data_IF_360146814556
#
_entry.id   IF_360146814556
#
_cell.length_a   1.000
_cell.length_b   1.000
_cell.length_c   1.000
_cell.angle_alpha   90.00
_cell.angle_beta   90.00
_cell.angle_gamma   90.00
#
_symmetry.space_group_name_H-M   'P 1'
#
loop_
_entity.id
_entity.type
_entity.pdbx_description
1 polymer ?
#
# COMPACT_ATOMS: atom_id res chain seq x y z
N UNK A 1 -0.66 -65.87 11.15
CA UNK A 1 -0.25 -64.58 11.20
C UNK A 1 -0.62 -63.62 12.31
N UNK A 2 -0.57 -63.55 13.07
CA UNK A 2 0.41 -62.82 14.46
C UNK A 2 -0.33 -61.26 14.20
N UNK A 3 -1.17 -60.81 15.34
CA UNK A 3 -1.14 -60.38 16.39
C UNK A 3 -0.51 -58.79 16.57
N UNK A 4 -1.00 -58.77 17.95
CA UNK A 4 -1.10 -57.43 18.69
C UNK A 4 -1.37 -56.10 17.95
N UNK A 5 -2.80 -55.01 18.83
CA UNK A 5 -2.78 -54.79 20.50
C UNK A 5 -4.35 -54.39 21.47
N UNK A 6 -4.20 -55.09 22.20
CA UNK A 6 -5.30 -54.88 22.85
C UNK A 6 -5.85 -53.38 23.27
N UNK A 7 -6.95 -53.18 24.09
CA UNK A 7 -7.54 -52.31 24.85
C UNK A 7 -6.80 -51.02 26.06
N UNK A 8 -7.48 -49.85 25.91
CA UNK A 8 -7.13 -49.26 27.07
C UNK A 8 -8.48 -48.24 27.66
N UNK A 9 -9.58 -48.60 28.36
CA UNK A 9 -10.68 -47.90 28.47
C UNK A 9 -10.64 -46.67 28.88
N UNK A 10 -11.89 -45.41 29.41
CA UNK A 10 -12.03 -45.05 30.27
C UNK A 10 -11.44 -43.35 30.42
N UNK A 11 -11.75 -42.42 30.69
CA UNK A 11 -13.25 -41.66 31.41
C UNK A 11 -13.73 -40.20 30.53
N UNK A 12 -15.37 -40.37 30.60
CA UNK A 12 -15.50 -38.81 30.04
C UNK A 12 -16.90 -38.89 31.20
N UNK A 13 -16.12 -37.40 31.95
CA UNK A 13 -17.30 -36.75 32.99
C UNK A 13 -17.14 -35.54 33.08
N UNK A 14 -18.07 -35.07 33.60
CA UNK A 14 -18.69 -33.72 32.91
C UNK A 14 -18.61 -32.37 33.17
N UNK A 15 -19.26 -31.41 32.80
CA UNK A 15 -19.67 -29.86 33.30
C UNK A 15 -19.15 -29.77 34.92
N UNK A 16 -18.64 -28.40 34.64
CA UNK A 16 -18.54 -27.33 35.47
C UNK A 16 -19.36 -26.32 36.06
N UNK A 17 -20.42 -26.39 36.74
CA UNK A 17 -20.63 -25.02 37.10
C UNK A 17 -20.13 -24.06 37.49
N UNK A 18 -20.57 -22.61 36.93
CA UNK A 18 -20.08 -21.05 37.42
C UNK A 18 -21.32 -20.76 38.46
N UNK A 19 -20.92 -21.43 39.38
CA UNK A 19 -22.01 -20.60 40.62
C UNK A 19 -21.63 -19.26 40.51
N UNK A 20 -22.18 -18.38 41.17
CA UNK A 20 -21.93 -17.00 41.21
C UNK A 20 -21.12 -16.73 42.57
N UNK A 21 -20.09 -16.27 42.24
CA UNK A 21 -19.36 -15.23 43.59
C UNK A 21 -19.09 -13.56 43.06
N UNK A 22 -21.03 -13.03 44.03
CA UNK A 22 -20.63 -11.76 44.52
C UNK A 22 -19.18 -11.64 45.15
N UNK A 23 -17.63 -10.76 45.20
CA UNK A 23 -17.24 -9.93 45.69
C UNK A 23 -16.83 -8.91 45.31
N UNK A 24 -17.27 -7.58 46.04
CA UNK A 24 -17.15 -5.95 45.55
C UNK A 24 -15.67 -6.21 45.94
N UNK A 25 -15.09 -5.71 45.32
CA UNK A 25 -13.38 -5.02 45.51
C UNK A 25 -13.45 -3.24 45.11
N UNK A 26 -13.83 -2.67 46.09
CA UNK A 26 -12.96 -1.21 45.85
C UNK A 26 -12.14 -0.73 45.32
N UNK A 27 -12.04 -0.24 44.15
CA UNK A 27 -11.05 0.64 43.50
C UNK A 27 -11.09 1.90 43.75
N UNK A 28 -9.80 2.63 44.59
CA UNK A 28 -9.91 3.61 45.10
C UNK A 28 -9.87 5.38 43.90
N UNK A 29 -10.69 5.81 43.81
CA UNK A 29 -10.84 6.93 43.20
C UNK A 29 -9.76 8.07 43.39
N UNK A 30 -9.42 8.70 42.45
CA UNK A 30 -8.38 9.96 42.29
C UNK A 30 -7.65 10.24 41.14
N UNK A 31 -7.58 11.21 40.55
CA UNK A 31 -7.96 11.99 39.89
C UNK A 31 -8.25 12.40 38.94
N UNK A 32 -9.63 13.81 38.30
CA UNK A 32 -9.68 13.77 37.04
C UNK A 32 -8.89 14.63 36.08
N UNK A 33 -8.38 14.26 35.08
CA UNK A 33 -7.96 15.30 34.42
C UNK A 33 -8.59 16.00 32.66
N UNK A 34 -9.49 16.25 32.79
CA UNK A 34 -9.78 17.34 32.11
C UNK A 34 -8.67 18.12 31.64
N UNK A 35 -7.77 17.89 30.38
CA UNK A 35 -7.22 18.52 29.65
C UNK A 35 -6.68 17.82 28.12
N UNK A 36 -7.33 18.13 27.39
CA UNK A 36 -6.94 18.11 26.01
C UNK A 36 -5.94 16.87 25.88
N UNK A 37 -6.09 15.99 24.76
CA UNK A 37 -5.97 16.21 23.43
C UNK A 37 -6.05 14.68 22.46
N UNK A 38 -6.92 15.49 22.05
CA UNK A 38 -7.10 14.18 20.65
C UNK A 38 -7.25 12.93 20.34
N UNK A 39 -8.74 12.31 19.78
CA UNK A 39 -9.41 11.54 19.62
C UNK A 39 -7.64 11.39 17.90
N UNK A 40 -7.19 10.48 17.66
CA UNK A 40 -6.39 10.17 16.95
C UNK A 40 -7.48 9.25 16.12
N UNK A 41 -8.46 9.32 15.53
CA UNK A 41 -8.72 8.38 14.78
C UNK A 41 -8.54 8.01 13.56
N UNK A 42 -7.82 6.49 13.70
CA UNK A 42 -7.46 5.82 12.90
C UNK A 42 -8.74 5.19 11.80
N UNK A 43 -8.78 5.97 11.03
CA UNK A 43 -9.81 5.65 10.23
C UNK A 43 -9.61 4.43 9.29
N UNK A 44 -9.26 3.04 9.93
CA UNK A 44 -9.54 1.87 9.33
C UNK A 44 -10.14 1.67 7.99
N UNK A 45 -10.47 2.57 6.84
CA UNK A 45 -11.69 2.62 5.93
C UNK A 45 -11.34 1.09 5.05
N UNK A 46 -11.89 0.46 5.09
CA UNK A 46 -12.16 -0.76 3.99
C UNK A 46 -13.00 -0.61 3.24
N UNK A 47 -12.35 0.00 2.28
CA UNK A 47 -13.19 0.51 0.64
C UNK A 47 -13.13 -1.53 0.11
N UNK A 48 -14.14 -1.74 0.24
CA UNK A 48 -15.02 -3.12 -0.41
C UNK A 48 -15.99 -2.95 -1.28
N UNK A 49 -17.04 -1.78 -1.63
CA UNK A 49 -17.97 -1.71 -2.59
C UNK A 49 -17.94 -0.46 -3.22
N UNK A 50 -18.28 -0.34 -4.24
CA UNK A 50 -18.43 0.92 -5.26
C UNK A 50 -19.85 2.16 -4.46
N UNK A 51 -20.39 1.28 -3.62
CA UNK A 51 -21.05 2.33 -2.33
C UNK A 51 -20.35 2.95 -1.94
N UNK A 52 -19.07 2.61 -1.43
CA UNK A 52 -18.14 3.27 -0.46
C UNK A 52 -17.09 4.39 -1.00
N UNK A 53 -17.49 4.47 -2.44
CA UNK A 53 -16.50 5.28 -3.34
C UNK A 53 -17.43 6.69 -3.23
N UNK A 54 -18.55 6.21 -3.38
CA UNK A 54 -19.29 7.32 -3.96
C UNK A 54 -19.62 8.59 -2.79
N UNK A 55 -19.38 7.41 -1.18
CA UNK A 55 -19.63 8.93 -0.30
C UNK A 55 -18.11 9.44 0.55
N UNK A 56 -17.24 8.95 -0.36
CA UNK A 56 -15.77 10.32 -0.17
C UNK A 56 -14.90 10.94 -1.46
N UNK A 57 -16.47 11.05 -2.32
CA UNK A 57 -15.49 11.56 -3.31
C UNK A 57 -14.28 13.18 -2.84
N UNK A 58 -13.09 12.87 -2.74
CA UNK A 58 -12.46 14.08 -2.68
C UNK A 58 -12.30 15.03 -3.64
N UNK A 59 -12.46 16.94 -2.89
CA UNK A 59 -12.15 17.68 -3.63
C UNK A 59 -10.61 18.05 -4.47
N UNK A 60 -11.06 17.63 -5.53
CA UNK A 60 -9.53 17.78 -6.44
C UNK A 60 -8.34 18.17 -6.63
N UNK A 61 -8.24 19.43 -5.48
CA UNK A 61 -6.70 19.82 -5.01
C UNK A 61 -6.72 20.29 -3.77
N UNK A 62 -7.52 19.84 -2.53
CA UNK A 62 -7.17 20.14 -1.32
C UNK A 62 -6.97 19.02 -0.22
N UNK A 63 -6.35 17.72 -1.16
CA UNK A 63 -6.16 16.47 0.03
C UNK A 63 -4.91 15.80 -0.18
N UNK A 64 -4.15 16.61 -1.14
CA UNK A 64 -2.73 15.92 -1.27
C UNK A 64 -1.77 16.97 -0.07
N UNK A 65 -2.55 17.64 0.31
CA UNK A 65 -1.95 18.55 1.78
C UNK A 65 -2.16 17.81 2.63
N UNK A 66 -3.47 17.00 2.75
CA UNK A 66 -4.07 16.73 4.37
C UNK A 66 -4.01 15.87 4.71
N UNK A 67 -2.90 14.82 3.46
CA UNK A 67 -2.64 12.97 4.30
C UNK A 67 -1.44 13.20 4.31
N UNK A 68 -0.32 14.04 4.36
CA UNK A 68 0.85 14.39 4.94
C UNK A 68 1.60 14.94 6.35
N UNK A 69 1.06 14.12 6.95
CA UNK A 69 1.68 14.02 8.30
C UNK A 69 3.04 13.85 8.40
N UNK A 70 3.91 15.18 8.06
CA UNK A 70 5.38 15.25 8.89
C UNK A 70 5.40 15.44 9.77
N UNK A 71 5.99 14.49 11.01
CA UNK A 71 6.18 14.72 12.56
C UNK A 71 7.67 15.37 12.48
N UNK A 72 7.99 16.73 11.61
CA UNK A 72 9.33 17.29 12.48
C UNK A 72 9.01 18.72 11.91
N UNK A 73 9.47 19.71 13.21
CA UNK A 73 9.45 21.12 12.78
C UNK A 73 8.54 21.41 11.41
N UNK A 74 8.05 21.84 11.04
CA UNK A 74 7.24 22.91 9.96
C UNK A 74 8.24 23.74 9.06
N UNK A 75 9.21 24.12 9.76
CA UNK A 75 10.16 25.20 9.41
C UNK A 75 11.30 24.54 9.30
N UNK A 76 11.93 23.40 8.68
CA UNK A 76 13.25 22.84 8.49
C UNK A 76 12.90 23.19 6.85
N UNK A 77 13.96 23.70 6.61
CA UNK A 77 13.89 23.76 5.35
C UNK A 77 14.21 22.12 4.34
N UNK A 78 14.22 21.12 5.22
CA UNK A 78 14.58 20.11 4.32
C UNK A 78 13.04 19.33 4.27
N UNK A 79 12.04 19.48 5.34
CA UNK A 79 10.75 19.35 5.45
C UNK A 79 9.88 20.03 4.00
N UNK A 80 10.20 21.11 4.33
CA UNK A 80 9.64 22.07 2.80
C UNK A 80 9.95 21.12 1.34
N UNK A 81 11.65 21.16 1.51
CA UNK A 81 11.59 20.32 0.19
C UNK A 81 10.90 18.93 -0.34
N UNK A 82 11.05 18.09 0.67
CA UNK A 82 10.68 16.72 0.51
C UNK A 82 8.73 16.92 0.40
N UNK A 83 8.02 18.01 1.10
CA UNK A 83 6.86 18.07 1.11
C UNK A 83 6.62 18.52 -0.48
N UNK A 84 7.40 19.58 -0.71
CA UNK A 84 6.86 20.43 -2.13
C UNK A 84 7.40 19.07 -3.46
N UNK A 85 8.59 18.42 -2.97
CA UNK A 85 8.97 17.17 -3.78
C UNK A 85 7.87 16.29 -4.35
N UNK A 86 7.64 15.67 -2.86
CA UNK A 86 6.43 14.26 -3.55
C UNK A 86 5.05 15.17 -3.60
N UNK A 87 4.82 16.47 -3.29
CA UNK A 87 3.68 16.88 -3.74
C UNK A 87 3.73 17.16 -5.77
N UNK A 88 4.28 17.21 -6.12
CA UNK A 88 4.86 17.36 -7.20
C UNK A 88 4.85 16.30 -8.18
N UNK A 89 5.72 15.28 -7.74
CA UNK A 89 5.57 13.60 -8.24
C UNK A 89 4.40 13.21 -8.05
N UNK A 90 3.39 13.24 -6.69
CA UNK A 90 1.89 12.63 -6.35
C UNK A 90 0.90 13.61 -7.72
N UNK A 91 1.11 14.48 -8.02
CA UNK A 91 0.47 15.70 -9.02
C UNK A 91 0.79 14.98 -10.36
N UNK A 92 2.50 14.74 -11.01
CA UNK A 92 2.24 14.25 -12.06
C UNK A 92 2.20 12.64 -12.17
N UNK A 93 2.08 11.57 -11.35
CA UNK A 93 1.32 10.61 -11.01
C UNK A 93 -0.18 10.72 -11.33
N UNK A 94 -0.47 11.24 -10.70
CA UNK A 94 -2.09 11.71 -10.82
C UNK A 94 -2.43 11.51 -11.98
N UNK A 95 -2.05 12.68 -12.43
CA UNK A 95 -2.08 13.33 -13.94
C UNK A 95 -1.87 12.22 -14.92
N UNK A 96 -0.70 11.41 -15.17
CA UNK A 96 -0.64 10.39 -16.28
C UNK A 96 -1.43 8.87 -15.66
N UNK A 97 -2.27 8.54 -14.43
CA UNK A 97 -3.02 7.54 -14.27
C UNK A 97 -4.41 8.23 -14.45
N UNK A 98 -4.51 9.62 -14.76
CA UNK A 98 -5.63 9.78 -15.22
C UNK A 98 -5.79 9.61 -17.15
N UNK A 99 -4.52 10.34 -17.51
CA UNK A 99 -4.41 10.23 -19.16
C UNK A 99 -4.45 8.99 -19.34
N UNK A 100 -4.25 7.88 -18.79
CA UNK A 100 -3.96 6.39 -18.61
C UNK A 100 -5.68 5.66 -19.16
N UNK A 101 -6.49 5.98 -18.21
CA UNK A 101 -7.87 5.50 -17.83
C UNK A 101 -8.28 6.45 -18.72
N UNK A 102 -7.93 7.56 -19.84
CA UNK A 102 -8.94 7.79 -20.87
C UNK A 102 -8.01 7.54 -21.99
N UNK A 103 -6.79 6.52 -22.05
CA UNK A 103 -6.44 6.42 -23.58
C UNK A 103 -6.96 5.46 -23.93
N UNK A 104 -7.33 4.79 -25.43
CA UNK A 104 -7.69 4.01 -26.37
C UNK A 104 -6.78 2.54 -26.13
N UNK A 105 -5.91 2.56 -24.96
CA UNK A 105 -4.92 1.07 -24.73
C UNK A 105 -5.11 0.76 -23.83
N UNK A 106 -6.49 1.39 -22.43
CA UNK A 106 -6.06 1.41 -21.35
C UNK A 106 -6.61 -0.55 -20.83
N UNK A 107 -7.97 -0.68 -21.44
CA UNK A 107 -8.40 -2.26 -21.63
C UNK A 107 -6.92 -3.06 -21.79
N UNK A 108 -6.22 -3.33 -23.09
CA UNK A 108 -5.44 -4.26 -23.68
C UNK A 108 -4.50 -3.97 -22.47
N UNK A 109 -4.13 -2.92 -21.95
CA UNK A 109 -2.55 -2.73 -20.75
C UNK A 109 -2.85 -3.65 -19.32
N UNK A 110 -4.17 -3.01 -19.34
CA UNK A 110 -4.92 -3.88 -17.57
C UNK A 110 -4.94 -4.88 -18.09
N UNK A 111 -5.22 -5.90 -19.01
CA UNK A 111 -5.57 -7.27 -19.61
C UNK A 111 -3.98 -7.81 -18.97
N UNK A 112 -2.95 -6.58 -19.82
CA UNK A 112 -1.65 -7.70 -19.98
C UNK A 112 -0.92 -7.51 -18.80
N UNK A 113 -0.86 -6.98 -17.48
CA UNK A 113 -0.71 -6.20 -16.14
C UNK A 113 -1.45 -7.55 -15.27
N UNK A 114 -2.70 -7.04 -15.21
CA UNK A 114 -3.29 -7.90 -14.02
C UNK A 114 -4.30 -8.97 -13.83
N UNK A 115 -4.17 -9.46 -15.90
CA UNK A 115 -4.90 -10.90 -16.07
C UNK A 115 -6.51 -10.10 -16.35
N UNK A 116 -7.04 -11.34 -17.19
CA UNK A 116 -8.48 -10.91 -17.78
C UNK A 116 -9.90 -11.01 -17.07
N UNK A 117 -9.63 -11.37 -16.14
CA UNK A 117 -10.07 -11.37 -14.61
C UNK A 117 -10.41 -10.47 -13.69
N UNK A 118 -9.49 -9.33 -13.69
CA UNK A 118 -9.27 -7.74 -13.48
C UNK A 118 -10.64 -7.18 -13.53
N UNK A 119 -10.95 -6.66 -12.15
CA UNK A 119 -11.88 -5.24 -12.11
C UNK A 119 -11.89 -4.19 -12.44
N UNK A 120 -11.41 -4.17 -13.78
CA UNK A 120 -11.43 -2.80 -14.91
C UNK A 120 -12.23 -1.61 -14.47
N UNK A 121 -13.50 -2.53 -14.36
CA UNK A 121 -14.14 -1.00 -13.85
C UNK A 121 -13.96 -0.42 -12.77
N UNK A 122 -13.76 -1.20 -11.93
CA UNK A 122 -13.36 -0.51 -10.28
C UNK A 122 -12.35 0.18 -10.51
N UNK A 123 -10.54 -0.70 -10.87
CA UNK A 123 -9.90 0.37 -11.43
C UNK A 123 -10.23 1.48 -11.69
N UNK A 124 -10.78 1.57 -12.62
CA UNK A 124 -10.48 3.01 -13.66
C UNK A 124 -11.36 4.06 -12.30
N UNK A 125 -12.90 3.58 -11.20
CA UNK A 125 -13.48 4.13 -10.79
C UNK A 125 -12.67 4.63 -9.65
N UNK A 126 -11.50 3.66 -9.05
CA UNK A 126 -10.29 4.06 -7.98
C UNK A 126 -9.61 5.40 -8.21
N UNK A 127 -9.17 5.32 -9.78
CA UNK A 127 -8.09 6.11 -10.52
C UNK A 127 -8.67 7.57 -10.59
N UNK A 128 -10.24 7.81 -11.25
CA UNK A 128 -10.79 8.64 -11.26
C UNK A 128 -11.31 9.50 -10.52
N UNK A 129 -11.38 8.61 -9.00
CA UNK A 129 -11.97 9.41 -7.53
C UNK A 129 -10.54 9.71 -7.09
N UNK A 130 -9.40 9.21 -7.63
CA UNK A 130 -8.15 9.76 -6.97
C UNK A 130 -7.90 9.25 -5.39
N UNK A 131 -8.52 8.07 -5.26
CA UNK A 131 -8.18 7.30 -4.16
C UNK A 131 -6.80 6.94 -3.86
N UNK A 132 -6.04 7.30 -2.93
CA UNK A 132 -4.58 6.75 -2.70
C UNK A 132 -4.66 5.86 -1.68
N UNK A 133 -4.16 5.08 -1.35
CA UNK A 133 -3.43 4.50 0.08
C UNK A 133 -2.65 5.61 0.78
N UNK A 134 -2.31 5.02 2.05
CA UNK A 134 -1.68 5.53 3.20
C UNK A 134 -0.21 6.12 2.64
N UNK A 135 0.55 6.75 2.60
CA UNK A 135 1.84 7.52 2.16
C UNK A 135 2.83 7.50 3.41
N UNK A 136 3.80 6.90 3.64
CA UNK A 136 5.12 7.38 4.05
C UNK A 136 6.21 7.27 3.85
N UNK A 137 7.03 8.07 4.02
CA UNK A 137 8.25 8.42 3.84
C UNK A 137 9.37 8.09 5.30
N UNK A 138 9.87 6.85 4.49
CA UNK A 138 11.06 5.63 6.02
C UNK A 138 12.27 6.13 4.82
N UNK A 139 13.44 5.69 6.10
CA UNK A 139 14.89 5.50 6.18
C UNK A 139 14.86 4.36 4.75
N UNK A 140 15.51 3.98 4.19
CA UNK A 140 16.03 3.70 2.90
C UNK A 140 16.55 2.38 3.91
N UNK A 141 17.02 2.36 4.99
CA UNK A 141 17.56 0.74 5.96
C UNK A 141 16.39 0.28 6.33
N UNK A 142 15.02 0.99 6.64
CA UNK A 142 13.84 0.89 7.08
C UNK A 142 13.58 -0.02 5.99
N UNK A 143 13.42 0.38 4.74
CA UNK A 143 12.74 -0.35 3.54
C UNK A 143 13.59 -1.43 3.46
N UNK A 144 15.32 -1.92 3.86
CA UNK A 144 15.92 -2.57 3.54
C UNK A 144 16.82 -2.21 2.14
N UNK A 145 16.72 -0.88 2.07
CA UNK A 145 17.70 -0.84 0.40
C UNK A 145 16.48 -0.42 -0.68
N UNK A 146 15.16 -0.58 -0.21
CA UNK A 146 13.85 -0.69 -1.56
C UNK A 146 13.55 0.98 -1.81
N UNK A 147 13.62 1.73 -3.10
CA UNK A 147 13.11 3.11 -3.09
C UNK A 147 11.61 3.12 -2.91
N UNK A 148 10.94 1.51 -3.06
CA UNK A 148 9.46 2.14 -2.54
C UNK A 148 9.05 0.52 -1.88
N UNK A 149 7.86 0.80 -1.33
CA UNK A 149 7.39 -0.62 -0.75
C UNK A 149 6.00 -0.50 -0.62
N UNK A 150 4.83 -1.61 -1.09
CA UNK A 150 3.64 -1.09 -0.91
C UNK A 150 3.43 -2.36 0.47
N UNK A 151 2.70 -2.63 1.12
CA UNK A 151 2.38 -3.15 1.94
C UNK A 151 0.78 -3.39 1.95
N UNK A 152 0.32 -4.39 1.57
CA UNK A 152 -1.37 -4.82 1.43
C UNK A 152 -2.45 -4.73 3.24
N UNK A 153 -1.44 -5.06 3.99
CA UNK A 153 -1.41 -5.51 5.35
C UNK A 153 -2.16 -3.86 5.66
N UNK A 154 -1.06 -2.73 5.92
CA UNK A 154 -1.57 -1.50 6.44
C UNK A 154 -2.23 -0.44 5.36
N UNK A 155 -2.10 -1.24 4.07
CA UNK A 155 -2.82 -0.27 2.98
C UNK A 155 -2.20 0.70 2.89
N UNK A 156 -0.61 0.64 2.76
CA UNK A 156 0.41 2.01 2.96
C UNK A 156 1.49 1.88 1.69
N UNK A 157 1.69 2.93 1.14
CA UNK A 157 3.16 3.08 -0.05
C UNK A 157 4.42 3.46 0.80
N UNK A 158 5.09 2.96 0.78
CA UNK A 158 6.43 3.59 1.30
C UNK A 158 7.05 4.20 0.63
N UNK A 159 7.71 5.17 0.81
CA UNK A 159 8.87 6.09 -0.15
C UNK A 159 10.32 5.92 0.76
N UNK A 160 10.97 5.58 0.22
CA UNK A 160 12.98 6.00 0.65
C UNK A 160 12.81 7.49 0.81
N UNK A 161 13.60 7.79 2.19
CA UNK A 161 13.80 9.22 1.99
C UNK A 161 15.10 9.67 0.75
N UNK A 162 15.90 8.91 0.97
CA UNK A 162 17.11 8.95 -0.39
C UNK A 162 16.63 9.46 -1.88
N UNK A 163 15.50 8.30 -2.34
CA UNK A 163 14.53 8.44 -3.48
C UNK A 163 14.07 9.72 -3.65
N UNK A 164 13.61 10.22 -2.09
CA UNK A 164 12.94 12.13 -2.11
C UNK A 164 14.11 12.72 -2.76
N UNK A 165 15.10 12.87 -1.66
CA UNK A 165 15.90 13.71 -1.50
C UNK A 165 16.76 13.58 -2.52
N UNK A 166 17.27 12.76 -3.47
CA UNK A 166 18.07 12.66 -4.83
C UNK A 166 17.04 13.08 -5.84
N UNK A 167 15.96 13.28 -5.94
CA UNK A 167 14.72 13.44 -7.25
C UNK A 167 14.15 14.99 -6.70
N UNK A 168 14.67 15.51 -5.79
CA UNK A 168 14.17 16.86 -5.69
C UNK A 168 13.96 18.08 -6.80
N UNK A 169 15.12 17.85 -7.62
CA UNK A 169 14.88 18.61 -9.14
C UNK A 169 14.00 17.88 -9.81
N UNK A 170 14.38 16.92 -9.95
CA UNK A 170 13.27 16.11 -10.81
C UNK A 170 12.93 14.92 -10.79
N UNK A 171 11.43 14.83 -10.41
CA UNK A 171 10.63 13.84 -9.49
C UNK A 171 10.29 12.56 -10.44
N UNK A 172 10.69 12.56 -11.41
CA UNK A 172 10.60 11.28 -12.64
C UNK A 172 10.84 10.13 -12.25
N UNK A 173 11.46 9.65 -11.42
CA UNK A 173 12.09 8.67 -10.50
C UNK A 173 10.77 8.08 -9.46
N UNK A 174 10.34 9.26 -8.63
CA UNK A 174 9.90 9.23 -7.67
C UNK A 174 8.43 8.88 -8.29
N UNK A 175 7.86 9.53 -9.83
CA UNK A 175 6.68 9.24 -10.05
C UNK A 175 6.57 7.62 -10.80
N UNK A 176 8.11 7.40 -11.06
CA UNK A 176 7.77 6.11 -11.44
C UNK A 176 7.97 4.84 -10.44
N UNK A 177 8.36 4.93 -9.11
CA UNK A 177 8.71 4.17 -7.83
C UNK A 177 6.76 4.05 -7.35
N UNK A 178 6.55 5.11 -7.13
CA UNK A 178 5.22 5.55 -6.61
C UNK A 178 4.10 4.83 -7.65
N UNK A 179 4.04 4.90 -9.35
CA UNK A 179 3.04 4.32 -10.24
C UNK A 179 2.81 2.95 -9.76
N UNK A 180 4.43 2.06 -9.33
CA UNK A 180 4.63 0.68 -9.58
C UNK A 180 3.69 0.57 -7.83
N UNK A 181 4.15 1.00 -7.18
CA UNK A 181 3.50 0.72 -5.49
C UNK A 181 2.45 0.85 -5.46
N UNK A 182 1.57 1.77 -6.55
CA UNK A 182 0.15 2.23 -7.06
C UNK A 182 0.01 0.66 -7.58
N UNK A 183 0.50 0.11 -8.76
CA UNK A 183 -0.02 -0.97 -9.36
C UNK A 183 -0.55 -1.86 -8.20
N UNK A 184 0.35 -1.99 -7.34
CA UNK A 184 0.20 -3.09 -6.05
C UNK A 184 -1.02 -2.94 -5.41
N UNK A 185 -1.26 -1.84 -5.10
CA UNK A 185 -2.68 -0.90 -4.46
C UNK A 185 -3.53 -1.56 -5.48
N UNK A 186 -3.42 -1.28 -6.98
CA UNK A 186 -4.50 -1.63 -7.45
C UNK A 186 -5.33 -2.94 -7.80
N UNK A 187 -3.96 -3.95 -7.90
CA UNK A 187 -4.10 -5.00 -7.80
C UNK A 187 -4.57 -5.83 -6.60
N UNK A 188 -4.43 -5.16 -5.34
CA UNK A 188 -4.92 -5.65 -3.95
C UNK A 188 -6.37 -5.19 -4.31
N UNK A 189 -7.21 -4.46 -4.95
CA UNK A 189 -8.46 -3.98 -5.10
C UNK A 189 -9.46 -5.16 -5.92
N UNK A 190 -9.10 -4.84 -7.18
CA UNK A 190 -9.10 -5.50 -8.28
C UNK A 190 -8.76 -7.13 -8.55
N UNK A 191 -8.33 -7.96 -7.55
CA UNK A 191 -8.08 -9.15 -8.10
C UNK A 191 -8.25 -9.99 -6.78
N UNK A 192 -9.17 -10.67 -7.07
CA UNK A 192 -8.91 -12.36 -5.42
C UNK A 192 -7.75 -12.60 -5.45
N UNK A 193 -7.36 -12.62 -6.01
CA UNK A 193 -5.61 -13.62 -5.95
C UNK A 193 -4.80 -12.21 -6.60
N UNK A 194 -3.75 -12.12 -6.04
CA UNK A 194 -2.50 -11.52 -6.04
C UNK A 194 -1.95 -11.79 -7.31
N UNK A 195 -1.87 -10.68 -8.38
CA UNK A 195 -1.12 -11.21 -9.82
C UNK A 195 0.14 -11.44 -9.54
N UNK A 196 0.51 -13.02 -10.20
CA UNK A 196 2.25 -13.14 -10.03
C UNK A 196 3.29 -12.43 -10.93
N UNK A 197 3.95 -12.29 -10.02
CA UNK A 197 5.25 -11.67 -10.43
C UNK A 197 5.20 -9.83 -10.07
N UNK A 198 5.80 -9.30 -10.80
CA UNK A 198 5.97 -7.61 -10.48
C UNK A 198 5.12 -7.03 -11.71
N UNK A 199 3.46 -6.76 -11.06
CA UNK A 199 2.31 -6.66 -11.27
C UNK A 199 2.48 -4.84 -11.42
N UNK A 200 2.97 -4.48 -10.32
CA UNK A 200 3.48 -2.98 -9.95
C UNK A 200 4.45 -2.41 -11.19
N UNK A 201 5.66 -3.10 -11.44
CA UNK A 201 6.50 -2.73 -12.62
C UNK A 201 6.22 -2.58 -13.97
N UNK A 202 5.16 -3.67 -14.34
CA UNK A 202 4.54 -3.52 -15.49
C UNK A 202 3.82 -2.74 -15.95
N UNK A 203 2.97 -2.56 -14.48
CA UNK A 203 1.68 -1.09 -14.52
C UNK A 203 2.65 0.17 -14.83
N UNK A 204 3.34 0.38 -14.40
CA UNK A 204 4.17 1.90 -14.13
C UNK A 204 4.81 2.10 -15.66
N UNK A 205 5.50 0.63 -15.93
CA UNK A 205 5.80 0.91 -17.53
C UNK A 205 5.25 1.42 -18.08
N UNK A 206 3.62 0.39 -18.64
CA UNK A 206 2.95 0.45 -19.32
C UNK A 206 2.02 2.16 -19.19
N UNK A 207 2.26 2.32 -18.07
CA UNK A 207 1.22 3.87 -17.91
C UNK A 207 2.00 5.02 -18.18
N UNK A 208 3.58 4.83 -17.95
CA UNK A 208 4.50 5.61 -19.03
C UNK A 208 4.58 5.92 -20.33
N UNK A 209 4.08 4.87 -20.71
CA UNK A 209 4.02 4.91 -22.27
C UNK A 209 5.21 3.93 -22.71
N UNK A 210 5.88 3.18 -21.77
CA UNK A 210 6.99 2.07 -21.93
C UNK A 210 6.49 1.28 -23.02
N UNK A 211 7.63 0.83 -24.04
CA UNK A 211 7.38 -0.12 -24.46
C UNK A 211 7.65 -1.49 -23.92
N UNK A 212 7.38 -2.66 -23.52
CA UNK A 212 7.65 -3.90 -22.85
C UNK A 212 7.93 -4.84 -24.07
N UNK A 213 9.04 -4.74 -24.29
CA UNK A 213 9.83 -6.18 -25.11
C UNK A 213 9.10 -7.59 -24.51
N UNK A 214 8.86 -8.86 -25.05
CA UNK A 214 8.55 -10.20 -24.87
C UNK A 214 9.33 -10.66 -23.97
N UNK A 215 10.29 -10.45 -23.77
CA UNK A 215 11.42 -10.67 -22.90
C UNK A 215 11.25 -10.04 -21.45
N UNK A 216 11.10 -8.37 -21.50
CA UNK A 216 10.88 -7.85 -20.45
C UNK A 216 10.17 -8.20 -19.83
N UNK A 217 8.90 -8.50 -20.40
CA UNK A 217 7.99 -8.92 -19.64
C UNK A 217 7.46 -10.21 -19.15
N UNK A 218 8.52 -10.98 -19.81
CA UNK A 218 8.26 -12.28 -19.28
C UNK A 218 9.15 -12.65 -17.89
N UNK A 219 10.29 -11.73 -17.79
CA UNK A 219 11.06 -11.73 -16.53
C UNK A 219 10.18 -11.52 -15.33
N UNK A 220 9.62 -9.85 -15.79
CA UNK A 220 8.58 -9.26 -14.48
C UNK A 220 7.58 -10.42 -14.24
N UNK A 221 6.95 -10.91 -15.04
CA UNK A 221 5.35 -12.12 -14.75
C UNK A 221 6.23 -13.37 -14.20
N UNK A 222 7.65 -13.08 -13.46
CA UNK A 222 7.84 -14.58 -12.74
C UNK A 222 8.58 -13.64 -11.56
N UNK A 223 9.12 -12.58 -11.54
CA UNK A 223 10.13 -11.65 -10.83
C UNK A 223 8.89 -11.99 -9.19
N UNK A 224 9.78 -11.78 -8.31
CA UNK A 224 9.27 -12.14 -6.42
C UNK A 224 10.16 -10.94 -5.84
N UNK A 225 9.17 -9.91 -6.03
CA UNK A 225 9.61 -8.48 -5.42
C UNK A 225 9.24 -8.48 -4.12
N UNK A 226 8.55 -9.63 -3.17
CA UNK A 226 8.20 -9.88 -2.19
C UNK A 226 8.85 -9.65 -1.01
N UNK A 227 8.86 -9.16 0.38
CA UNK A 227 9.76 -8.85 1.47
C UNK A 227 9.14 -9.19 2.82
N UNK A 228 9.79 -8.75 3.64
CA UNK A 228 9.11 -7.97 5.19
C UNK A 228 10.32 -7.34 5.17
N UNK A 229 10.03 -6.26 6.06
CA UNK A 229 10.37 -5.27 6.70
C UNK A 229 9.98 -4.48 7.99
N UNK A 230 11.08 -4.56 9.04
CA UNK A 230 10.69 -3.85 10.49
C UNK A 230 10.18 -2.65 10.49
N UNK A 231 9.48 -1.91 10.69
CA UNK A 231 9.00 -0.83 10.94
C UNK A 231 8.12 -0.88 12.33
N UNK A 232 9.02 0.23 13.21
CA UNK A 232 8.31 0.39 14.50
C UNK A 232 8.30 -1.05 15.88
N UNK A 233 9.08 -1.75 15.42
CA UNK A 233 9.49 -3.39 15.95
C UNK A 233 8.32 -3.98 15.42
N UNK A 234 7.54 -3.94 14.35
CA UNK A 234 6.41 -4.97 14.03
C UNK A 234 6.96 -5.39 12.67
N UNK A 235 7.18 -6.51 12.09
CA UNK A 235 7.85 -7.53 10.63
C UNK A 235 5.71 -6.67 9.70
N UNK A 236 6.44 -6.59 8.54
CA UNK A 236 4.92 -5.72 7.75
C UNK A 236 5.29 -6.49 6.67
N UNK A 237 4.81 -7.30 5.45
CA UNK A 237 5.09 -8.07 4.26
C UNK A 237 4.41 -6.92 3.70
N UNK A 238 5.76 -6.76 2.68
CA UNK A 238 5.94 -5.87 1.55
C UNK A 238 6.01 -6.04 -0.11
N UNK A 239 5.91 -5.64 -1.27
CA UNK A 239 5.77 -6.00 -2.50
C UNK A 239 7.40 -4.13 -2.66
N UNK A 240 8.32 -4.86 -3.30
CA UNK A 240 9.63 -3.40 -3.48
C UNK A 240 9.38 -3.05 -4.89
N UNK A 241 9.25 -1.99 -4.69
CA UNK A 241 10.44 -1.25 -5.90
C UNK A 241 11.86 -1.04 -5.85
N UNK A 242 12.58 -1.80 -6.38
CA UNK A 242 13.65 -1.31 -6.56
C UNK A 242 14.56 -0.83 -7.85
N UNK A 243 13.80 -0.38 -8.54
CA UNK A 243 13.96 0.48 -9.80
C UNK A 243 14.92 0.98 -9.99
N UNK A 244 15.91 0.71 -10.48
CA UNK A 244 17.41 1.32 -11.19
C UNK A 244 16.47 1.78 -13.05
N UNK A 245 16.07 3.05 -12.74
CA UNK A 245 15.24 2.95 -14.27
C UNK A 245 16.89 3.41 -15.39
N UNK A 246 17.52 2.33 -15.67
CA UNK A 246 18.02 2.59 -16.96
C UNK A 246 17.23 2.03 -18.34
N UNK A 247 16.99 2.72 -18.87
CA UNK A 247 15.19 2.96 -19.46
C UNK A 247 14.96 3.67 -20.39
N UNK A 248 15.93 4.80 -20.92
CA UNK A 248 16.45 5.58 -21.57
C UNK A 248 17.46 5.21 -22.93
N UNK A 249 17.15 4.70 -23.67
CA UNK A 249 17.43 4.54 -25.02
C UNK A 249 17.09 5.48 -26.30
N UNK A 250 17.44 6.37 -26.62
CA UNK A 250 16.98 7.36 -27.57
C UNK A 250 16.55 8.18 -26.97
N UNK A 251 16.34 9.69 -27.59
CA UNK A 251 17.14 10.45 -28.79
C UNK A 251 16.84 11.49 -28.49
#
# INVERSE_FOLDING_TARGET
MENFLTDINQVYSPFVDLGKINNSIEIPVLPDPRSSNVDVIHNDFKITSYDDIVLNKPASNSLISSQFSITSDENSQDSIIINNTINQALSQASNLLDDFIHSSEYHAKMTETFGSQSDQYLANKIIESGILPQLEIRSSSELNGAKGAFSKLTNTIYLSLDLVLKNANNTSEIVAVFTEEYGHFLDSKINTIETPGDEGEIFASLVQGGELSGDKLQKMKVEDDTAEILLDGKTIPVEKADVSWIGRIGG
#
